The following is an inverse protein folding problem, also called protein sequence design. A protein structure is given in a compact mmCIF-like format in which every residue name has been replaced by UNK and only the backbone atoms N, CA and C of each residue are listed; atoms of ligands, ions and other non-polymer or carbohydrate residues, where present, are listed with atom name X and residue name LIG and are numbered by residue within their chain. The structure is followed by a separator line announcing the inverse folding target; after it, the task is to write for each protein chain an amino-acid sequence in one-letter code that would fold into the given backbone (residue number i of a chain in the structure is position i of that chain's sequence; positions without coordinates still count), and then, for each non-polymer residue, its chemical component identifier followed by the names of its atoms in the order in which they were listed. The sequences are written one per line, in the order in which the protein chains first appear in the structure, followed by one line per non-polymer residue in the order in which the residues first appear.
data_IF_841886169157
#
_entry.id   IF_841886169157
#
_cell.length_a   1.000
_cell.length_b   1.000
_cell.length_c   1.000
_cell.angle_alpha   90.00
_cell.angle_beta   90.00
_cell.angle_gamma   90.00
#
_symmetry.space_group_name_H-M   'P 1'
#
loop_
_entity.id
_entity.type
_entity.pdbx_description
1 polymer ?
#
# COMPACT_ATOMS: atom_id res chain seq x y z
N UNK A 1 1.69 -20.68 -19.63
CA UNK A 1 3.04 -20.17 -18.21
C UNK A 1 2.97 -19.16 -17.88
N UNK A 2 1.73 -19.02 -16.53
CA UNK A 2 1.62 -17.46 -16.23
C UNK A 2 2.95 -17.06 -15.59
N UNK A 3 4.27 -16.26 -15.76
CA UNK A 3 5.26 -16.06 -15.23
C UNK A 3 5.13 -15.41 -13.99
N UNK A 4 4.88 -16.13 -13.44
CA UNK A 4 5.16 -15.74 -11.55
C UNK A 4 4.96 -14.22 -11.35
N UNK A 5 4.37 -14.10 -10.71
CA UNK A 5 3.69 -13.18 -9.39
C UNK A 5 4.03 -12.64 -8.36
N UNK A 6 5.81 -12.07 -8.96
CA UNK A 6 6.48 -11.85 -8.15
C UNK A 6 6.42 -10.00 -7.95
N UNK A 7 5.39 -9.17 -8.58
CA UNK A 7 5.66 -8.00 -8.35
C UNK A 7 4.86 -7.15 -7.44
N UNK A 8 4.29 -7.86 -6.49
CA UNK A 8 4.36 -7.41 -4.93
C UNK A 8 4.17 -8.76 -3.99
N UNK A 9 4.28 -8.22 -3.17
CA UNK A 9 4.01 -9.49 -1.55
C UNK A 9 3.54 -8.41 -0.64
N UNK A 10 2.67 -9.07 -0.01
CA UNK A 10 2.21 -8.79 1.53
C UNK A 10 3.47 -9.18 2.20
N UNK A 11 3.91 -7.93 2.72
CA UNK A 11 4.15 -8.03 4.65
C UNK A 11 3.65 -8.51 5.51
N UNK A 12 2.30 -8.08 6.05
CA UNK A 12 1.67 -8.36 6.59
C UNK A 12 0.19 -8.10 6.03
N UNK A 13 -0.60 -9.36 5.95
CA UNK A 13 -1.76 -9.40 5.14
C UNK A 13 -3.22 -8.31 5.85
N UNK A 14 -3.73 -7.69 5.35
CA UNK A 14 -5.06 -7.34 5.93
C UNK A 14 -5.74 -8.19 6.72
N UNK A 15 -6.47 -7.43 7.80
CA UNK A 15 -7.55 -8.28 8.49
C UNK A 15 -9.14 -8.11 7.85
N UNK A 16 -10.30 -8.92 8.45
CA UNK A 16 -11.67 -8.20 7.87
C UNK A 16 -11.58 -6.67 8.21
N UNK A 17 -10.73 -6.20 9.67
CA UNK A 17 -10.81 -4.95 10.37
C UNK A 17 -9.96 -3.59 9.55
N UNK A 18 -9.13 -4.34 8.69
CA UNK A 18 -8.06 -3.55 7.99
C UNK A 18 -8.62 -1.98 8.15
N UNK A 19 -7.97 -0.94 8.60
CA UNK A 19 -8.22 0.42 7.97
C UNK A 19 -7.62 0.83 7.34
N UNK A 20 -6.14 0.78 6.94
CA UNK A 20 -5.18 1.45 6.19
C UNK A 20 -4.06 0.40 5.54
N UNK A 21 -3.52 0.54 4.88
CA UNK A 21 -2.70 -0.77 4.30
C UNK A 21 -1.70 0.40 3.63
N UNK A 22 -0.51 0.48 4.82
CA UNK A 22 0.92 0.74 4.00
C UNK A 22 1.58 -0.17 2.60
N UNK A 23 1.48 1.12 1.39
CA UNK A 23 2.29 0.36 0.52
C UNK A 23 3.59 1.33 0.36
N UNK A 24 4.67 0.36 0.06
CA UNK A 24 6.43 0.98 0.30
C UNK A 24 6.53 -0.26 -1.56
N UNK A 25 7.54 0.77 -2.14
CA UNK A 25 8.18 0.56 -3.29
C UNK A 25 9.48 -0.28 -2.81
N UNK A 26 10.32 -0.65 -3.68
CA UNK A 26 11.53 -1.08 -3.89
C UNK A 26 12.67 -0.11 -3.23
N UNK A 27 11.90 1.32 -3.64
CA UNK A 27 12.63 2.26 -3.20
C UNK A 27 13.53 2.60 -1.67
N UNK A 28 12.37 1.64 -1.46
CA UNK A 28 12.33 1.50 0.41
C UNK A 28 13.45 0.83 1.22
N UNK A 29 14.26 1.43 1.61
CA UNK A 29 15.37 0.24 2.55
C UNK A 29 14.72 -0.58 3.07
N UNK A 30 15.57 -2.03 2.75
CA UNK A 30 15.00 -3.11 3.79
C UNK A 30 14.72 -2.82 5.28
N UNK A 31 15.81 -2.08 5.44
CA UNK A 31 15.85 -1.89 7.02
C UNK A 31 14.60 -0.80 7.78
N UNK A 32 13.63 -0.48 6.91
CA UNK A 32 12.64 1.03 7.22
C UNK A 32 11.69 -0.43 7.20
N UNK A 33 11.61 -1.43 6.00
CA UNK A 33 10.45 -2.36 6.20
C UNK A 33 10.82 -3.30 6.89
N UNK A 34 11.75 -3.74 7.42
CA UNK A 34 11.64 -4.69 8.80
C UNK A 34 11.05 -3.91 10.21
N UNK A 35 11.95 -2.61 10.24
CA UNK A 35 10.73 -1.95 11.76
C UNK A 35 9.22 -1.65 11.16
N UNK A 36 9.00 -0.93 10.00
CA UNK A 36 7.76 -0.48 9.96
C UNK A 36 6.69 -1.87 10.60
N UNK A 37 7.40 -2.93 9.65
CA UNK A 37 6.80 -4.82 9.68
C UNK A 37 6.78 -4.95 11.57
N UNK A 38 7.68 -4.65 12.16
CA UNK A 38 8.10 -5.03 13.62
C UNK A 38 7.20 -4.16 14.57
N UNK A 39 6.62 -2.48 13.69
CA UNK A 39 5.77 -1.45 14.43
C UNK A 39 4.90 -2.23 14.60
N UNK A 40 4.35 -2.45 13.23
CA UNK A 40 2.91 -2.69 12.81
C UNK A 40 2.16 -4.46 12.94
N UNK A 41 2.81 -4.83 13.96
CA UNK A 41 2.76 -6.62 13.95
C UNK A 41 1.55 -6.42 14.52
N UNK A 42 1.54 -6.16 15.79
CA UNK A 42 0.29 -6.09 16.76
C UNK A 42 -1.21 -5.27 16.35
N UNK A 43 -0.90 -3.94 15.33
CA UNK A 43 -1.95 -3.19 14.94
C UNK A 43 -3.24 -4.34 14.11
N UNK A 44 -4.15 -4.92 14.44
CA UNK A 44 -4.89 -5.63 13.50
C UNK A 44 -5.67 -4.65 12.24
N UNK A 45 -5.51 -3.72 12.70
CA UNK A 45 -6.62 -2.71 11.82
C UNK A 45 -5.38 -1.88 10.76
N UNK A 46 -4.25 -2.60 10.80
CA UNK A 46 -2.67 -2.29 9.52
C UNK A 46 -2.29 -3.56 9.07
N UNK A 47 -2.09 -3.11 7.57
CA UNK A 47 -1.75 -4.19 6.42
C UNK A 47 -0.55 -3.68 5.88
N UNK A 48 0.65 -4.36 5.50
CA UNK A 48 2.14 -3.21 4.62
C UNK A 48 1.90 -4.74 3.33
N UNK A 49 1.79 -3.77 2.39
CA UNK A 49 2.33 -4.02 0.78
C UNK A 49 3.25 -3.63 -0.12
N UNK A 50 4.32 -5.00 -0.25
CA UNK A 50 5.76 -4.27 -0.92
C UNK A 50 5.68 -4.38 -2.18
N UNK A 51 5.35 -3.25 -2.96
CA UNK A 51 5.49 -3.20 -4.85
C UNK A 51 6.83 -3.58 -5.21
N UNK A 52 7.01 -4.27 -5.86
CA UNK A 52 8.10 -4.78 -6.50
C UNK A 52 8.45 -4.22 -7.97
N UNK A 53 7.16 -3.96 -8.37
CA UNK A 53 7.02 -3.83 -10.08
C UNK A 53 6.35 -3.26 -10.04
N UNK A 54 6.13 -1.85 -9.46
CA UNK A 54 4.89 -1.02 -9.93
C UNK A 54 4.55 -0.82 -11.63
N UNK A 55 5.34 -0.48 -12.28
CA UNK A 55 5.04 -0.42 -13.68
C UNK A 55 4.75 -1.27 -14.36
N UNK A 56 4.94 -2.85 -14.33
CA UNK A 56 4.15 -3.84 -14.39
C UNK A 56 2.89 -4.18 -14.19
N UNK A 57 2.71 -3.96 -13.04
CA UNK A 57 1.43 -3.57 -11.92
C UNK A 57 0.41 -2.66 -13.07
N UNK A 58 1.22 -1.56 -13.23
CA UNK A 58 0.21 0.05 -13.62
C UNK A 58 -0.13 -0.76 -15.14
N UNK A 59 0.74 -1.44 -16.54
CA UNK A 59 0.42 -1.99 -17.63
C UNK A 59 -0.67 -2.61 -17.69
N UNK A 60 -0.62 -3.87 -16.85
CA UNK A 60 -1.14 -4.43 -16.59
C UNK A 60 -2.84 -4.11 -16.42
N UNK A 61 -2.68 -3.52 -15.35
CA UNK A 61 -4.43 -2.60 -15.13
C UNK A 61 -4.96 -1.86 -16.08
N UNK A 62 -4.02 -1.02 -16.63
CA UNK A 62 -4.35 -0.37 -18.04
C UNK A 62 -4.73 -1.12 -19.22
N UNK A 63 -4.23 -2.14 -19.50
CA UNK A 63 -4.64 -2.84 -20.52
C UNK A 63 -5.64 -3.64 -19.64
N UNK A 64 -6.33 -4.09 -19.12
CA UNK A 64 -7.71 -4.45 -18.13
C UNK A 64 -8.27 -3.72 -18.60
N UNK A 65 -8.16 -2.48 -18.09
CA UNK A 65 -9.33 -1.47 -18.72
C UNK A 65 -9.42 -0.84 -20.10
N UNK A 66 -8.45 -1.13 -21.18
CA UNK A 66 -8.82 -0.82 -21.94
C UNK A 66 -9.25 -2.17 -22.98
N UNK A 67 -9.77 -3.29 -22.58
CA UNK A 67 -10.33 -4.19 -23.10
C UNK A 67 -12.28 -4.36 -22.88
N UNK A 68 -12.95 -4.06 -24.39
CA UNK A 68 -14.20 -4.65 -24.45
C UNK A 68 -14.43 -5.53 -23.57
N UNK A 69 -14.39 -6.57 -23.73
CA UNK A 69 -14.93 -7.98 -23.54
C UNK A 69 -14.51 -8.49 -22.01
N UNK A 70 -15.82 -7.92 -21.50
CA UNK A 70 -16.02 -8.28 -20.00
C UNK A 70 -15.44 -7.25 -19.01
N UNK A 71 -16.38 -6.40 -18.34
CA UNK A 71 -17.08 -5.94 -17.43
C UNK A 71 -17.79 -7.46 -15.99
N UNK A 72 -16.89 -8.18 -16.16
CA UNK A 72 -17.09 -9.51 -15.51
C UNK A 72 -16.12 -9.70 -14.19
N UNK A 73 -15.91 -9.22 -13.27
CA UNK A 73 -15.03 -9.85 -12.31
C UNK A 73 -14.32 -9.18 -11.48
N UNK A 74 -14.04 -9.12 -10.26
CA UNK A 74 -13.11 -8.20 -9.56
C UNK A 74 -11.75 -8.39 -9.41
N UNK A 75 -11.16 -9.57 -10.57
CA UNK A 75 -10.30 -9.87 -10.59
C UNK A 75 -9.45 -9.39 -12.39
N UNK A 76 -9.77 -8.23 -12.70
CA UNK A 76 -9.26 -8.38 -14.14
C UNK A 76 -7.51 -8.04 -14.34
N UNK A 77 -7.56 -7.33 -13.80
CA UNK A 77 -5.70 -7.28 -13.33
C UNK A 77 -4.76 -7.60 -12.02
N UNK A 78 -4.20 -7.99 -11.96
CA UNK A 78 -3.18 -8.85 -10.62
C UNK A 78 -3.20 -7.44 -9.55
N UNK A 79 -3.42 -6.06 -10.30
CA UNK A 79 -3.66 -4.59 -8.85
C UNK A 79 -4.72 -5.08 -8.09
N UNK A 80 -5.99 -5.32 -8.92
CA UNK A 80 -7.24 -5.83 -8.38
C UNK A 80 -7.37 -7.28 -7.49
N UNK A 81 -6.67 -8.11 -8.03
CA UNK A 81 -6.51 -9.79 -7.58
C UNK A 81 -5.74 -9.30 -5.74
N UNK A 82 -4.57 -8.35 -5.89
CA UNK A 82 -4.08 -8.25 -4.88
C UNK A 82 -5.02 -7.38 -3.76
N UNK A 83 -5.43 -6.12 -4.85
CA UNK A 83 -6.46 -5.18 -3.29
C UNK A 83 -7.91 -5.76 -2.93
N UNK A 84 -8.42 -6.51 -4.16
CA UNK A 84 -9.60 -7.50 -3.11
C UNK A 84 -9.65 -7.78 -1.87
N UNK A 85 -8.90 -7.85 -0.85
CA UNK A 85 -8.70 -8.55 0.32
C UNK A 85 -8.51 -7.41 1.15
N UNK A 86 -8.37 -6.54 0.68
CA UNK A 86 -8.38 -5.06 1.36
C UNK A 86 -10.03 -4.26 1.91
N UNK A 87 -10.52 -4.72 2.73
CA UNK A 87 -11.59 -4.03 3.31
C UNK A 87 -12.12 -2.98 2.48
N UNK A 88 -13.62 -2.64 1.93
CA UNK A 88 -13.76 -1.60 1.35
C UNK A 88 -13.51 -0.15 2.31
N UNK A 89 -13.32 1.09 1.86
CA UNK A 89 -13.08 2.06 2.51
C UNK A 89 -12.39 2.11 3.60
N UNK A 90 -10.95 1.59 3.63
CA UNK A 90 -9.99 1.82 4.06
C UNK A 90 -9.03 2.62 3.36
N UNK A 91 -8.27 3.01 3.99
CA UNK A 91 -7.06 3.84 3.16
C UNK A 91 -5.69 3.11 2.65
N UNK A 92 -5.33 3.49 1.83
CA UNK A 92 -4.01 3.24 0.81
C UNK A 92 -3.16 4.49 1.16
N UNK A 93 -2.12 4.00 1.94
CA UNK A 93 -0.79 4.89 2.54
C UNK A 93 0.21 4.59 1.59
N UNK A 94 0.75 5.24 0.68
CA UNK A 94 1.52 5.40 -0.14
C UNK A 94 2.95 6.08 0.59
N UNK A 95 4.05 4.99 0.75
CA UNK A 95 5.43 5.59 0.93
C UNK A 95 6.37 5.95 -0.08
N UNK A 96 6.21 6.89 -0.54
CA UNK A 96 6.93 7.79 -1.54
C UNK A 96 8.85 7.83 -1.50
N UNK A 97 9.52 7.72 -2.26
CA UNK A 97 10.94 7.84 -1.94
C UNK A 97 11.35 8.64 -3.22
N UNK A 98 11.11 9.74 -2.69
CA UNK A 98 11.88 10.85 -4.38
C UNK A 98 10.76 11.96 -4.42
N UNK A 99 10.70 12.24 -6.15
CA UNK A 99 10.18 13.65 -6.32
C UNK A 99 9.05 13.30 -7.54
N UNK A 100 8.83 11.78 -7.39
CA UNK A 100 7.61 11.65 -8.43
C UNK A 100 6.62 10.21 -7.75
N UNK A 101 5.60 10.55 -7.78
CA UNK A 101 4.97 9.27 -7.14
C UNK A 101 4.14 8.40 -8.25
N UNK A 102 4.65 7.28 -7.55
CA UNK A 102 5.02 6.01 -8.26
C UNK A 102 3.53 4.92 -8.18
N UNK A 103 3.01 5.11 -7.42
CA UNK A 103 2.18 4.19 -6.44
C UNK A 103 0.69 4.94 -6.56
N UNK A 104 0.61 6.61 -7.00
CA UNK A 104 -0.86 6.81 -6.56
C UNK A 104 -1.80 6.31 -7.28
N UNK A 105 -1.44 5.91 -8.53
CA UNK A 105 -2.47 5.21 -9.37
C UNK A 105 -3.56 3.78 -8.66
N UNK A 106 -2.79 3.53 -7.67
CA UNK A 106 -3.52 1.86 -6.92
C UNK A 106 -5.12 2.61 -6.13
N UNK A 107 -4.84 3.74 -5.73
CA UNK A 107 -6.42 4.27 -5.38
C UNK A 107 -7.49 3.94 -6.08
N UNK A 108 -7.27 3.95 -7.39
CA UNK A 108 -8.19 4.21 -8.43
C UNK A 108 -8.83 2.70 -8.89
N UNK A 109 -7.84 1.80 -8.90
CA UNK A 109 -7.95 0.26 -9.11
C UNK A 109 -9.33 -0.66 -8.89
N UNK A 110 -9.75 -0.11 -7.10
CA UNK A 110 -10.61 -0.64 -6.53
C UNK A 110 -11.27 0.45 -5.60
N UNK A 111 -10.53 1.76 -6.34
CA UNK A 111 -11.58 2.89 -5.45
C UNK A 111 -10.99 2.94 -3.86
N UNK A 112 -10.30 2.65 -3.49
CA UNK A 112 -9.96 3.12 -2.37
C UNK A 112 -9.21 4.55 -1.74
N UNK A 113 -9.76 4.95 -1.25
CA UNK A 113 -9.10 6.97 -0.37
C UNK A 113 -7.76 6.22 -0.39
N UNK A 114 -6.57 6.95 -1.00
CA UNK A 114 -5.24 7.38 -1.08
C UNK A 114 -4.84 8.34 -0.42
N UNK A 115 -3.67 8.10 0.08
CA UNK A 115 -2.80 9.11 1.11
C UNK A 115 -1.27 8.93 0.67
N UNK A 116 -0.60 10.07 0.69
CA UNK A 116 0.89 9.88 0.48
C UNK A 116 1.85 10.65 1.57
N UNK A 117 2.57 9.98 1.84
CA UNK A 117 3.99 10.30 2.86
C UNK A 117 4.97 9.77 2.16
N UNK A 118 5.78 11.89 1.38
CA UNK A 118 6.69 11.70 0.98
C UNK A 118 8.02 11.93 1.82
N UNK A 119 8.74 10.86 2.13
CA UNK A 119 9.78 10.68 2.90
C UNK A 119 10.97 11.73 2.41
N UNK A 120 10.60 12.00 1.33
CA UNK A 120 12.01 12.58 0.16
C UNK A 120 13.45 11.93 0.34
N UNK A 121 14.51 12.24 0.43
CA UNK A 121 15.52 11.53 0.40
C UNK A 121 15.84 10.67 1.40
N UNK A 122 16.06 9.52 0.99
CA UNK A 122 16.37 8.19 2.23
C UNK A 122 17.46 8.78 3.16
N UNK A 123 17.16 8.68 4.35
CA UNK A 123 18.37 9.33 5.28
C UNK A 123 19.53 7.83 4.78
N UNK A 124 20.77 8.71 5.43
CA UNK A 124 22.17 7.60 5.39
C UNK A 124 22.72 7.03 6.50
N UNK A 125 21.47 7.65 7.73
CA UNK A 125 21.63 6.87 9.35
C UNK A 125 21.00 6.37 9.57
N UNK A 126 20.75 5.03 10.41
CA UNK A 126 19.65 4.16 10.82
C UNK A 126 19.32 5.20 12.01
N UNK A 127 19.45 6.41 12.61
CA UNK A 127 18.56 7.10 13.60
C UNK A 127 17.87 8.08 12.28
N UNK A 128 18.34 8.20 11.53
CA UNK A 128 17.61 9.42 10.77
C UNK A 128 16.77 8.38 10.14
N UNK A 129 16.50 6.93 9.61
CA UNK A 129 15.25 6.38 8.94
C UNK A 129 14.65 6.12 10.06
N UNK A 130 14.72 5.56 11.29
CA UNK A 130 13.58 5.35 12.15
C UNK A 130 13.19 7.03 12.43
N UNK A 131 13.52 7.73 12.26
CA UNK A 131 12.81 9.55 12.00
C UNK A 131 11.66 9.00 11.10
N UNK A 132 12.04 9.04 10.19
CA UNK A 132 11.46 8.27 8.40
C UNK A 132 10.26 7.20 9.05
N UNK A 133 10.49 6.10 9.60
CA UNK A 133 9.93 5.29 10.06
C UNK A 133 8.58 5.85 11.27
N UNK A 134 8.71 6.35 11.68
CA UNK A 134 7.92 6.90 13.17
C UNK A 134 7.25 8.38 11.75
N UNK A 135 8.01 8.88 11.20
CA UNK A 135 6.50 9.16 10.19
C UNK A 135 5.86 8.92 9.70
N UNK A 136 6.13 7.90 8.84
CA UNK A 136 4.76 6.70 8.42
C UNK A 136 4.00 6.36 9.46
N UNK A 137 4.50 5.68 10.75
CA UNK A 137 3.96 5.18 11.68
C UNK A 137 2.62 6.39 12.17
N UNK A 138 3.03 7.41 12.44
CA UNK A 138 2.21 8.41 12.68
C UNK A 138 1.68 9.05 12.15
N UNK A 139 1.70 8.71 10.51
CA UNK A 139 0.13 9.51 9.02
C UNK A 139 -0.65 7.87 9.22
N UNK A 140 0.17 6.43 9.54
CA UNK A 140 -1.08 5.61 9.69
C UNK A 140 -1.67 5.44 10.75
N UNK A 141 -1.42 5.62 12.34
CA UNK A 141 -2.23 6.24 13.53
C UNK A 141 -3.31 7.06 13.12
N UNK A 142 -2.54 8.18 12.11
CA UNK A 142 -3.32 8.70 12.03
C UNK A 142 -4.90 8.73 10.83
N UNK A 143 -4.45 8.40 10.25
CA UNK A 143 -5.59 7.30 8.81
C UNK A 143 -6.52 6.71 9.49
N UNK A 144 -6.10 5.31 10.69
CA UNK A 144 -7.10 4.73 11.23
C UNK A 144 -7.81 5.17 12.12
N UNK A 145 -7.00 5.91 13.11
CA UNK A 145 -8.10 6.38 14.10
C UNK A 145 -9.07 7.13 13.31
N UNK A 146 -8.59 8.23 12.63
CA UNK A 146 -9.75 8.65 11.51
C UNK A 146 -11.01 8.21 10.78
N UNK A 147 -10.78 6.46 10.16
CA UNK A 147 -11.38 5.91 10.19
C UNK A 147 -12.18 4.96 11.14
N UNK A 148 -11.36 4.72 12.40
CA UNK A 148 -12.67 4.08 13.24
C UNK A 148 -13.52 5.25 13.86
N UNK A 149 -13.13 6.91 14.13
CA UNK A 149 -14.18 7.62 13.91
C UNK A 149 -15.49 7.79 13.19
N UNK A 150 -14.91 7.95 11.66
CA UNK A 150 -16.02 8.03 10.95
C UNK A 150 -16.96 6.45 10.75
N UNK A 151 -16.16 5.36 10.85
CA UNK A 151 -17.10 3.96 11.61
C UNK A 151 -18.24 3.85 12.71
N UNK A 152 -18.15 5.12 13.62
CA UNK A 152 -18.35 5.01 14.87
C UNK A 152 -18.28 3.89 15.83
N UNK A 153 -16.66 3.19 15.73
CA UNK A 153 -16.17 2.49 16.85
C UNK A 153 -15.72 3.22 17.96
N UNK A 154 -14.88 4.22 17.69
CA UNK A 154 -14.43 5.39 18.96
C UNK A 154 -14.83 6.91 19.37
#
# INVERSE_FOLDING_TARGET
MHAISQSAVWIKQPSADAAVVIVTSVALPQYMIDKLHLAIDDWDQVAHLAIQQSEALRVDWLRAGSSPEKSAGGDACYASQLLRCVPHGSFLLDVEVGTAPGLTWLGSVCGHPLRVVELGKIASSTAAMDRQVEEVLSATRGLAKSLLQSRGVI
#
